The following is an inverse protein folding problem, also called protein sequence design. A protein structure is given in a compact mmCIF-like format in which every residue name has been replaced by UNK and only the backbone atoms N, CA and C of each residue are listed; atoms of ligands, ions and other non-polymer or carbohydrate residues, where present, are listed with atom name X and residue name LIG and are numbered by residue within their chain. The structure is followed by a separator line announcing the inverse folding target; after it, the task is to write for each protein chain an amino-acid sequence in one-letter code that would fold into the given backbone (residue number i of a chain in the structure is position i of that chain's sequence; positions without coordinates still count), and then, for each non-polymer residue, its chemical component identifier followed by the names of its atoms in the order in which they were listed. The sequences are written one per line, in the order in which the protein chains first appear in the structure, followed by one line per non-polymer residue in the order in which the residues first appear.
data_IF_586744076811
#
_entry.id   IF_586744076811
#
_cell.length_a   1.000
_cell.length_b   1.000
_cell.length_c   1.000
_cell.angle_alpha   90.00
_cell.angle_beta   90.00
_cell.angle_gamma   90.00
#
_symmetry.space_group_name_H-M   'P 1'
#
loop_
_entity.id
_entity.type
_entity.pdbx_description
1 polymer ?
#
# COMPACT_ATOMS: atom_id res chain seq x y z
N UNK A 1 -8.60 4.33 21.58
CA UNK A 1 -6.68 3.41 21.32
C UNK A 1 -6.35 3.14 19.75
N UNK A 2 -7.38 2.83 19.19
CA UNK A 2 -7.51 2.33 17.30
C UNK A 2 -6.46 3.28 16.85
N UNK A 3 -7.11 4.93 16.73
CA UNK A 3 -6.76 5.71 16.19
C UNK A 3 -5.06 6.28 16.41
N UNK A 4 -4.82 5.96 17.53
CA UNK A 4 -3.05 6.25 17.80
C UNK A 4 -2.15 5.67 16.51
N UNK A 5 -2.85 3.99 16.17
CA UNK A 5 -2.03 2.89 15.48
C UNK A 5 -1.82 3.39 14.14
N UNK A 6 -3.13 3.90 13.35
CA UNK A 6 -3.59 4.07 12.43
C UNK A 6 -2.98 5.47 12.19
N UNK A 7 -2.80 6.64 13.10
CA UNK A 7 -1.78 7.57 12.97
C UNK A 7 -0.01 7.29 13.23
N UNK A 8 0.31 6.17 13.40
CA UNK A 8 1.51 5.80 13.32
C UNK A 8 1.81 5.51 12.07
N UNK A 9 0.96 4.61 11.63
CA UNK A 9 1.28 3.61 10.05
C UNK A 9 1.47 4.97 9.38
N UNK A 10 0.30 5.79 9.41
CA UNK A 10 0.32 6.82 7.98
C UNK A 10 1.29 8.21 8.49
N UNK A 11 1.85 8.38 9.65
CA UNK A 11 3.36 9.04 9.58
C UNK A 11 4.23 8.18 9.00
N UNK A 12 4.39 7.18 8.70
CA UNK A 12 5.75 6.22 8.49
C UNK A 12 5.29 6.02 7.32
N UNK A 13 4.27 5.79 6.27
CA UNK A 13 4.18 5.69 5.32
C UNK A 13 3.35 6.34 3.92
N UNK A 14 2.48 7.17 4.82
CA UNK A 14 1.18 7.57 4.36
C UNK A 14 1.29 7.98 3.08
N UNK A 15 2.34 9.19 2.12
CA UNK A 15 2.80 8.80 1.09
C UNK A 15 2.81 8.28 -0.07
N UNK A 16 2.79 6.84 0.37
CA UNK A 16 2.66 5.46 -0.62
C UNK A 16 1.97 4.49 -0.32
N UNK A 17 0.80 5.22 0.61
CA UNK A 17 0.10 3.64 1.38
C UNK A 17 -1.30 3.71 0.32
N UNK A 18 -1.66 2.69 0.66
CA UNK A 18 -3.21 2.19 -0.02
C UNK A 18 -3.57 1.32 1.51
N UNK A 19 -4.98 1.92 1.78
CA UNK A 19 -5.99 1.33 3.12
C UNK A 19 -6.89 0.53 2.39
N UNK A 20 -7.22 -0.20 2.76
CA UNK A 20 -8.60 -1.09 2.87
C UNK A 20 -9.06 -1.58 4.26
N UNK A 21 -9.85 -0.36 4.92
CA UNK A 21 -10.47 -0.94 6.25
C UNK A 21 -11.60 -1.70 5.86
N UNK A 22 -12.09 -2.40 6.75
CA UNK A 22 -13.31 -3.49 7.22
C UNK A 22 -14.47 -2.06 8.04
N UNK A 23 -15.54 -1.76 7.30
CA UNK A 23 -16.24 -1.13 8.01
C UNK A 23 -16.72 -1.66 9.50
N UNK A 24 -16.78 -0.78 10.38
CA UNK A 24 -16.75 -0.79 11.56
C UNK A 24 -16.18 1.01 12.76
N UNK A 25 -15.55 0.96 13.44
CA UNK A 25 -14.75 1.93 14.56
C UNK A 25 -13.95 2.40 13.45
N UNK A 26 -13.35 2.15 12.94
CA UNK A 26 -12.37 2.50 11.66
C UNK A 26 -12.88 3.21 10.53
N UNK A 27 -14.42 2.77 10.17
CA UNK A 27 -14.90 3.90 9.54
C UNK A 27 -15.65 5.12 9.99
N UNK A 28 -16.00 5.11 11.26
CA UNK A 28 -16.05 5.85 12.10
C UNK A 28 -15.37 7.14 12.28
N UNK A 29 -14.12 6.87 12.85
CA UNK A 29 -13.20 7.55 13.15
C UNK A 29 -12.29 7.89 11.90
N UNK A 30 -12.52 6.86 10.97
CA UNK A 30 -11.60 7.48 9.62
C UNK A 30 -12.06 7.79 8.14
N UNK A 31 -13.51 7.91 8.33
CA UNK A 31 -13.91 8.53 7.03
C UNK A 31 -14.82 10.30 7.18
N UNK A 32 -15.03 10.43 8.74
CA UNK A 32 -15.24 11.89 8.31
C UNK A 32 -13.84 12.80 8.54
N UNK A 33 -13.97 13.89 8.00
CA UNK A 33 -12.56 14.57 7.79
C UNK A 33 -12.62 15.21 9.32
N UNK A 34 -13.40 15.54 9.97
CA UNK A 34 -12.66 16.00 11.86
C UNK A 34 -12.43 15.16 12.48
N UNK A 35 -12.60 13.51 12.09
CA UNK A 35 -12.00 12.44 13.23
C UNK A 35 -10.98 11.70 12.66
N UNK A 36 -10.97 11.98 11.29
CA UNK A 36 -9.73 11.20 10.86
C UNK A 36 -8.24 11.28 11.15
N UNK A 37 -7.73 10.49 11.62
CA UNK A 37 -6.21 10.66 11.84
C UNK A 37 -5.35 10.94 10.06
N UNK A 38 -5.95 10.01 9.50
CA UNK A 38 -5.47 10.15 7.61
C UNK A 38 -5.16 12.04 7.67
N UNK A 39 -4.00 12.26 7.14
CA UNK A 39 -4.28 13.87 6.63
C UNK A 39 -2.87 13.46 5.81
N UNK A 40 -2.86 14.69 4.79
CA UNK A 40 -1.40 14.58 3.92
C UNK A 40 -0.21 15.26 4.21
N UNK A 41 0.60 15.45 3.76
CA UNK A 41 1.79 16.10 3.61
C UNK A 41 2.07 17.25 3.34
N UNK A 42 3.24 18.14 3.69
CA UNK A 42 3.27 19.46 3.23
C UNK A 42 3.32 19.48 1.75
N UNK A 43 3.30 18.25 0.93
CA UNK A 43 3.70 18.36 -0.57
C UNK A 43 2.19 17.93 -1.25
N UNK A 44 0.74 17.79 -0.13
CA UNK A 44 -0.01 17.41 -0.79
C UNK A 44 0.07 15.71 -1.07
N UNK A 45 0.80 14.86 0.00
CA UNK A 45 0.61 13.22 -0.47
C UNK A 45 0.05 13.19 0.82
N UNK A 46 -0.88 11.83 1.00
CA UNK A 46 -1.18 10.98 1.41
C UNK A 46 -1.62 9.41 0.95
N UNK A 47 -2.46 8.84 2.05
CA UNK A 47 -2.80 7.58 2.22
C UNK A 47 -3.77 7.83 0.98
N UNK A 48 -4.37 6.68 0.09
CA UNK A 48 -5.68 6.34 -0.47
C UNK A 48 -6.25 5.22 0.94
N UNK A 49 -7.70 5.88 1.06
CA UNK A 49 -8.16 5.22 1.71
C UNK A 49 -9.53 4.92 1.23
N UNK A 50 -9.94 3.73 1.49
CA UNK A 50 -10.99 2.85 0.88
C UNK A 50 -11.96 2.33 2.02
N UNK A 51 -13.39 2.58 2.16
CA UNK A 51 -13.71 1.56 2.97
C UNK A 51 -14.69 0.38 2.29
N UNK A 52 -14.29 -1.36 2.83
CA UNK A 52 -14.91 -1.94 2.15
C UNK A 52 -15.89 -2.83 2.63
N UNK A 53 -16.81 -3.83 2.76
CA UNK A 53 -17.87 -4.68 3.18
C UNK A 53 -17.29 -4.78 4.57
N UNK A 54 -17.61 -5.30 5.22
CA UNK A 54 -17.58 -5.87 6.92
C UNK A 54 -16.75 -7.08 6.61
N UNK A 55 -16.96 -7.72 5.82
CA UNK A 55 -16.76 -9.85 5.51
C UNK A 55 -15.38 -9.95 4.54
N UNK A 56 -15.24 -8.39 3.45
CA UNK A 56 -14.63 -9.20 2.32
C UNK A 56 -13.25 -8.10 2.48
N UNK A 57 -12.91 -7.34 3.57
CA UNK A 57 -12.01 -6.35 3.68
C UNK A 57 -10.94 -7.24 3.15
N UNK A 58 -10.30 -8.22 3.57
CA UNK A 58 -9.19 -8.91 3.34
C UNK A 58 -8.86 -8.83 1.71
N UNK A 59 -9.67 -9.68 1.11
CA UNK A 59 -10.02 -9.77 -0.47
C UNK A 59 -9.90 -8.54 -1.25
N UNK A 60 -10.38 -7.69 -0.56
CA UNK A 60 -10.71 -5.62 -1.42
C UNK A 60 -8.92 -5.49 -1.11
N UNK A 61 -8.15 -5.65 0.10
CA UNK A 61 -7.20 -5.26 -0.06
C UNK A 61 -5.94 -6.36 -0.85
N UNK A 62 -6.68 -7.09 -0.71
CA UNK A 62 -5.79 -7.97 -1.81
C UNK A 62 -5.86 -7.55 -3.19
N UNK A 63 -7.47 -7.94 -3.56
CA UNK A 63 -7.31 -6.97 -5.24
C UNK A 63 -6.07 -5.58 -5.02
N UNK A 64 -6.90 -4.09 -4.12
CA UNK A 64 -5.76 -3.61 -4.17
C UNK A 64 -3.95 -3.68 -4.56
N UNK A 65 -3.73 -4.46 -3.58
CA UNK A 65 -2.25 -5.34 -4.19
C UNK A 65 -2.41 -5.75 -5.11
N UNK A 66 -2.86 -6.48 -5.98
CA UNK A 66 -2.65 -7.32 -7.06
C UNK A 66 -2.76 -6.53 -8.16
N UNK A 67 -3.76 -5.32 -8.23
CA UNK A 67 -4.19 -4.26 -9.30
C UNK A 67 -2.71 -3.33 -9.63
N UNK A 68 -2.03 -2.88 -7.62
CA UNK A 68 -0.80 -2.30 -7.89
C UNK A 68 0.69 -2.95 -8.77
N UNK A 69 0.57 -4.35 -8.31
CA UNK A 69 1.60 -5.34 -8.64
C UNK A 69 1.85 -5.46 -9.91
N UNK A 70 0.41 -5.47 -10.90
CA UNK A 70 0.07 -5.41 -12.18
C UNK A 70 0.63 -4.83 -13.06
N UNK A 71 -0.08 -3.36 -12.67
CA UNK A 71 0.74 -1.72 -13.02
C UNK A 71 2.15 -1.94 -13.32
N UNK A 72 2.47 -2.12 -12.14
CA UNK A 72 4.38 -1.88 -11.81
C UNK A 72 5.18 -3.20 -12.84
N UNK A 73 4.32 -4.21 -12.51
CA UNK A 73 5.06 -5.10 -13.79
C UNK A 73 5.36 -4.91 -15.38
N UNK A 74 4.08 -3.93 -15.66
CA UNK A 74 4.15 -3.53 -17.18
C UNK A 74 4.98 -2.19 -17.09
N UNK A 75 4.78 -1.43 -16.06
CA UNK A 75 6.17 -0.46 -16.02
C UNK A 75 7.31 -0.70 -16.29
N UNK A 76 7.55 -2.15 -15.09
CA UNK A 76 9.39 -2.72 -15.72
C UNK A 76 9.72 -3.04 -16.25
N UNK A 77 8.63 -3.91 -17.08
CA UNK A 77 9.11 -4.53 -19.04
C UNK A 77 9.07 -3.35 -19.57
N UNK A 78 8.16 -1.87 -19.67
CA UNK A 78 8.41 -0.52 -20.34
C UNK A 78 9.92 -0.38 -20.34
N UNK A 79 10.21 -0.43 -18.68
CA UNK A 79 11.82 0.12 -18.52
C UNK A 79 12.76 -0.29 -19.21
N UNK A 80 12.42 -1.97 -18.90
CA UNK A 80 13.39 -2.88 -19.53
C UNK A 80 13.62 -2.84 -20.98
N UNK A 81 12.50 -2.43 -21.60
CA UNK A 81 12.23 -1.99 -23.59
C UNK A 81 13.24 -0.73 -23.61
N UNK A 82 12.69 0.36 -23.07
CA UNK A 82 13.52 1.80 -22.44
C UNK A 82 15.14 1.34 -22.73
N UNK A 83 15.35 0.71 -21.64
CA UNK A 83 16.83 0.19 -21.11
C UNK A 83 17.99 -0.37 -22.62
N UNK A 84 16.91 -1.05 -23.04
CA UNK A 84 17.34 -2.13 -24.23
C UNK A 84 17.77 -1.32 -25.70
N UNK A 85 17.32 0.37 -25.62
CA UNK A 85 17.27 1.01 -27.08
C UNK A 85 18.56 1.66 -26.80
N UNK A 86 19.52 1.15 -27.50
CA UNK A 86 20.88 1.93 -27.74
C UNK A 86 20.87 3.25 -27.80
N UNK A 87 20.12 4.49 -28.55
CA UNK A 87 20.22 5.72 -28.28
C UNK A 87 19.93 6.60 -27.12
N UNK A 88 19.37 5.72 -26.05
CA UNK A 88 18.75 5.77 -25.22
C UNK A 88 19.34 6.60 -24.17
N UNK A 89 19.63 8.10 -23.68
CA UNK A 89 20.69 8.58 -22.78
C UNK A 89 21.37 7.97 -21.88
N UNK A 90 22.20 8.28 -21.70
CA UNK A 90 23.10 7.52 -20.44
C UNK A 90 22.85 8.20 -19.17
N UNK A 91 22.30 8.82 -18.76
CA UNK A 91 21.66 9.70 -17.34
C UNK A 91 20.23 8.82 -17.75
N UNK A 92 19.40 8.83 -18.67
CA UNK A 92 18.06 8.03 -18.48
C UNK A 92 18.53 6.67 -18.24
N UNK A 93 18.98 5.44 -18.71
CA UNK A 93 19.40 4.58 -18.25
C UNK A 93 19.68 3.91 -17.16
N UNK A 94 20.69 5.44 -16.37
CA UNK A 94 21.53 4.98 -14.69
C UNK A 94 20.22 5.29 -13.71
N UNK A 95 19.61 6.17 -14.04
CA UNK A 95 18.26 6.44 -13.59
C UNK A 95 17.31 5.57 -13.50
N UNK A 96 17.31 5.04 -14.82
CA UNK A 96 16.06 3.64 -14.77
C UNK A 96 16.33 2.44 -14.04
N UNK A 97 17.34 2.54 -14.18
CA UNK A 97 18.48 1.10 -13.67
C UNK A 97 18.87 1.54 -12.21
N UNK A 98 18.50 2.16 -11.54
CA UNK A 98 18.76 2.58 -10.14
C UNK A 98 17.11 2.29 -9.41
N UNK A 99 16.35 3.07 -10.10
CA UNK A 99 14.87 2.53 -9.93
C UNK A 99 14.55 0.74 -9.96
N UNK A 100 14.98 0.31 -10.96
CA UNK A 100 14.71 -1.54 -10.81
C UNK A 100 14.89 -2.05 -9.65
N UNK A 101 16.59 -1.64 -9.18
CA UNK A 101 17.10 -2.44 -8.61
C UNK A 101 16.84 -2.16 -7.35
N UNK A 102 16.11 -1.13 -6.73
CA UNK A 102 15.64 -0.51 -5.57
C UNK A 102 14.09 -1.19 -5.34
N UNK A 103 13.26 -1.40 -6.57
CA UNK A 103 12.40 -2.20 -6.62
C UNK A 103 11.16 -2.41 -5.45
N UNK A 104 12.03 -3.12 -4.59
CA UNK A 104 11.84 -3.98 -3.32
C UNK A 104 11.85 -3.38 -2.13
N UNK A 105 12.77 -2.00 -1.65
CA UNK A 105 12.49 -1.40 -0.99
C UNK A 105 11.92 0.10 -0.94
N UNK A 106 10.96 0.12 -0.22
CA UNK A 106 9.41 1.34 -0.62
C UNK A 106 10.54 2.46 -0.43
N UNK A 107 11.41 2.68 0.33
CA UNK A 107 11.79 4.15 0.63
C UNK A 107 12.89 4.92 -0.46
N UNK A 108 14.38 3.77 -0.49
CA UNK A 108 14.62 3.78 -1.29
C UNK A 108 14.08 4.11 -3.35
N UNK A 109 13.26 3.35 -3.33
CA UNK A 109 12.72 2.96 -4.21
C UNK A 109 11.79 4.79 -4.51
N UNK A 110 11.42 5.25 -3.55
CA UNK A 110 10.58 6.29 -3.62
C UNK A 110 11.79 7.34 -4.14
N UNK A 111 12.65 7.40 -3.10
CA UNK A 111 13.59 8.41 -4.17
C UNK A 111 14.15 7.98 -5.27
N UNK A 112 14.36 6.92 -6.11
CA UNK A 112 15.26 6.52 -7.38
C UNK A 112 13.55 6.85 -8.37
N UNK A 113 12.30 7.06 -7.64
CA UNK A 113 11.15 7.69 -8.59
C UNK A 113 10.91 9.05 -8.74
N UNK A 114 12.12 9.42 -7.65
CA UNK A 114 12.10 11.20 -8.56
C UNK A 114 13.07 11.26 -9.12
N UNK A 115 14.22 10.82 -9.34
CA UNK A 115 15.07 10.71 -10.12
C UNK A 115 14.68 10.10 -11.82
N UNK A 116 14.17 8.83 -11.57
CA UNK A 116 13.71 8.30 -12.34
C UNK A 116 12.59 9.34 -13.60
N UNK A 117 11.64 9.69 -12.80
CA UNK A 117 10.54 10.48 -13.20
C UNK A 117 11.02 12.03 -13.86
N UNK A 118 12.09 12.62 -13.14
CA UNK A 118 12.64 13.70 -13.63
C UNK A 118 13.63 13.67 -14.94
N UNK A 119 14.60 11.98 -15.37
CA UNK A 119 15.00 12.02 -16.20
C UNK A 119 14.74 11.38 -17.38
N UNK A 120 13.18 10.62 -17.15
CA UNK A 120 12.05 10.88 -18.37
C UNK A 120 11.71 11.91 -18.59
N UNK A 121 11.43 12.56 -17.98
CA UNK A 121 11.03 14.32 -18.44
C UNK A 121 11.94 15.58 -18.96
N UNK A 122 13.67 15.21 -18.68
CA UNK A 122 14.44 15.52 -19.38
C UNK A 122 14.73 14.95 -20.70
N UNK A 123 14.30 14.34 -21.09
CA UNK A 123 15.07 13.02 -22.03
C UNK A 123 13.61 13.22 -23.73
N UNK A 124 12.35 13.51 -23.34
CA UNK A 124 11.50 13.34 -24.20
C UNK A 124 11.67 15.02 -24.67
N UNK A 125 11.70 14.57 -26.10
CA UNK A 125 12.20 15.69 -27.29
C UNK A 125 10.32 16.08 -27.66
N UNK A 126 10.50 17.67 -27.60
CA UNK A 126 9.01 17.89 -27.88
C UNK A 126 8.92 17.72 -29.68
N UNK A 127 8.32 18.28 -29.82
CA UNK A 127 8.06 18.61 -31.66
C UNK A 127 8.78 19.77 -32.05
N UNK A 128 8.64 20.85 -31.35
CA UNK A 128 9.52 22.23 -31.63
C UNK A 128 11.32 21.86 -31.10
N UNK A 129 11.69 21.21 -30.19
CA UNK A 129 13.13 20.76 -29.97
C UNK A 129 13.05 19.94 -31.45
N UNK A 130 12.21 19.00 -31.73
CA UNK A 130 12.89 18.20 -33.15
C UNK A 130 13.16 18.64 -34.65
N UNK A 131 11.89 20.13 -34.42
CA UNK A 131 11.97 20.59 -35.60
C UNK A 131 13.24 22.13 -35.58
N UNK A 132 14.03 22.05 -34.24
CA UNK A 132 14.69 22.99 -34.44
C UNK A 132 16.34 22.15 -35.34
N UNK A 133 16.29 20.82 -35.31
CA UNK A 133 17.12 20.03 -35.48
C UNK A 133 16.83 20.02 -37.54
N UNK A 134 17.58 20.09 -38.36
CA UNK A 134 17.55 20.31 -39.82
C UNK A 134 17.26 19.39 -40.39
N UNK A 135 17.53 18.00 -40.08
CA UNK A 135 17.54 16.54 -40.21
C UNK A 135 16.05 16.20 -39.85
N UNK A 136 15.76 16.76 -38.94
CA UNK A 136 13.83 16.33 -38.61
C UNK A 136 12.67 17.04 -38.52
N UNK A 137 13.58 18.08 -39.46
CA UNK A 137 11.85 19.46 -39.43
C UNK A 137 10.91 18.72 -40.28
N UNK A 138 11.25 18.47 -41.21
CA UNK A 138 9.90 17.51 -42.04
C UNK A 138 9.10 16.69 -41.01
N UNK A 139 9.90 15.87 -40.81
CA UNK A 139 8.80 14.63 -39.68
C UNK A 139 8.49 15.36 -38.19
N UNK A 140 8.91 16.53 -38.15
CA UNK A 140 8.18 17.83 -36.94
C UNK A 140 7.22 18.01 -37.53
N UNK A 141 7.27 18.84 -38.78
CA UNK A 141 6.42 19.14 -39.55
C UNK A 141 4.80 18.71 -39.50
N UNK A 142 4.97 17.13 -39.79
CA UNK A 142 3.86 16.27 -39.99
C UNK A 142 3.86 15.88 -38.43
N UNK A 143 4.18 15.82 -37.53
CA UNK A 143 3.68 15.72 -36.43
C UNK A 143 2.66 16.53 -35.50
N UNK A 144 3.55 17.64 -36.10
CA UNK A 144 2.91 19.09 -35.75
C UNK A 144 1.47 19.33 -36.74
N UNK A 145 1.02 18.85 -37.64
CA UNK A 145 0.03 18.84 -38.46
C UNK A 145 -0.85 18.01 -37.84
N UNK A 146 -0.69 16.41 -36.99
CA UNK A 146 -1.47 15.45 -36.23
C UNK A 146 -1.65 15.70 -35.36
N UNK A 147 -1.18 17.19 -34.78
CA UNK A 147 -1.62 17.75 -33.43
C UNK A 147 -0.79 16.94 -32.17
N UNK A 148 0.65 15.95 -32.46
CA UNK A 148 1.42 15.71 -31.04
C UNK A 148 2.43 16.90 -31.11
N UNK A 149 2.57 16.27 -29.59
CA UNK A 149 3.62 17.32 -28.46
C UNK A 149 4.99 17.06 -28.42
N UNK A 150 5.20 15.70 -28.75
CA UNK A 150 6.57 15.41 -28.36
C UNK A 150 7.01 14.13 -29.89
N UNK A 151 8.09 13.59 -29.88
CA UNK A 151 8.86 12.83 -30.68
C UNK A 151 8.39 11.46 -30.72
N UNK A 152 8.04 11.14 -31.71
CA UNK A 152 7.62 9.45 -31.73
C UNK A 152 8.55 8.36 -32.08
N UNK A 153 9.51 8.72 -31.77
CA UNK A 153 10.32 7.74 -31.60
C UNK A 153 10.16 6.65 -30.64
N UNK A 154 10.16 5.15 -30.87
CA UNK A 154 9.98 4.18 -29.83
C UNK A 154 11.00 4.76 -27.69
N UNK A 155 11.62 5.52 -28.00
CA UNK A 155 11.87 5.70 -26.81
C UNK A 155 11.20 6.85 -25.86
N UNK A 156 10.45 7.60 -26.89
CA UNK A 156 10.15 9.02 -26.39
C UNK A 156 8.53 8.38 -26.38
N UNK A 157 8.07 7.34 -26.81
CA UNK A 157 7.00 6.34 -26.60
C UNK A 157 7.11 5.96 -25.40
N UNK A 158 7.96 5.31 -25.07
CA UNK A 158 7.51 4.09 -24.00
C UNK A 158 8.31 5.20 -22.46
N UNK A 159 8.81 6.57 -22.94
CA UNK A 159 8.94 7.28 -22.12
C UNK A 159 7.74 8.02 -21.30
N UNK A 160 7.02 8.83 -22.50
CA UNK A 160 5.56 9.08 -22.46
C UNK A 160 4.82 7.84 -21.77
N UNK A 161 4.79 6.88 -22.12
CA UNK A 161 3.86 5.76 -21.55
C UNK A 161 4.36 5.40 -20.21
N UNK A 162 5.39 5.20 -19.33
CA UNK A 162 5.96 5.23 -18.18
C UNK A 162 5.49 6.63 -17.43
N UNK A 163 5.51 8.29 -17.88
CA UNK A 163 4.99 9.01 -17.12
C UNK A 163 3.64 9.27 -17.15
N UNK A 164 2.87 8.93 -17.73
CA UNK A 164 1.55 8.75 -17.68
C UNK A 164 1.31 7.75 -16.47
N UNK A 165 1.83 7.03 -16.46
CA UNK A 165 1.40 5.83 -15.11
C UNK A 165 2.92 6.51 -14.12
N UNK A 166 3.06 7.54 -13.74
CA UNK A 166 3.93 8.14 -12.64
C UNK A 166 4.07 7.41 -11.64
N UNK A 167 2.44 7.59 -10.95
CA UNK A 167 2.34 7.98 -9.80
C UNK A 167 2.05 6.12 -9.38
N UNK A 168 2.35 5.28 -10.12
CA UNK A 168 2.68 3.95 -9.58
C UNK A 168 3.84 3.71 -9.86
N UNK A 169 4.76 4.43 -10.33
CA UNK A 169 6.28 3.85 -9.95
C UNK A 169 6.94 3.85 -9.06
N UNK A 170 6.29 4.34 -7.55
CA UNK A 170 6.69 4.09 -6.67
C UNK A 170 6.20 2.76 -5.90
N UNK A 171 6.90 2.16 -5.32
CA UNK A 171 6.65 1.17 -4.61
C UNK A 171 5.33 1.23 -3.66
N UNK A 172 4.20 0.77 -3.71
CA UNK A 172 2.41 1.52 -2.57
C UNK A 172 3.46 0.45 -1.12
N UNK A 173 2.58 0.56 -0.65
CA UNK A 173 2.25 -0.25 0.69
C UNK A 173 1.27 -0.53 0.90
N UNK A 174 0.28 -1.21 1.08
CA UNK A 174 -0.84 -1.97 1.31
C UNK A 174 -0.81 -2.35 2.55
N UNK A 175 -1.80 -1.82 3.51
CA UNK A 175 -2.25 -2.01 4.44
C UNK A 175 -3.67 -2.36 4.72
N UNK A 176 -4.07 -3.14 5.19
CA UNK A 176 -5.78 -4.16 5.32
C UNK A 176 -5.87 -3.46 6.78
N UNK A 177 -7.17 -2.64 6.95
CA UNK A 177 -7.49 -2.40 8.58
C UNK A 177 -9.01 -3.11 8.65
N UNK A 178 -8.82 -3.49 10.34
CA UNK A 178 -10.29 -4.36 11.10
C UNK A 178 -10.11 -4.47 12.51
N UNK A 179 -11.25 -4.31 12.47
CA UNK A 179 -11.24 -4.95 14.33
C UNK A 179 -11.33 -5.95 14.62
N UNK A 180 -12.04 -6.91 15.44
CA UNK A 180 -12.10 -8.51 15.85
C UNK A 180 -12.95 -8.66 14.95
N UNK A 181 -14.47 -8.00 14.97
CA UNK A 181 -15.83 -8.99 14.26
C UNK A 181 -15.00 -9.20 12.53
N UNK A 182 -14.56 -8.37 12.24
CA UNK A 182 -13.93 -8.88 11.04
C UNK A 182 -12.77 -9.20 10.83
N UNK A 183 -11.69 -9.72 11.98
CA UNK A 183 -10.84 -10.16 11.44
C UNK A 183 -10.76 -11.82 12.34
N UNK A 184 -11.72 -11.78 13.52
CA UNK A 184 -11.52 -13.08 14.40
C UNK A 184 -12.54 -14.03 13.57
N UNK A 185 -13.64 -13.17 13.19
CA UNK A 185 -15.00 -13.81 13.00
C UNK A 185 -15.78 -13.87 11.49
N UNK A 186 -16.72 -13.20 11.19
CA UNK A 186 -16.85 -13.73 9.86
C UNK A 186 -16.19 -13.20 8.55
N UNK A 187 -15.18 -12.62 8.67
CA UNK A 187 -13.91 -11.81 7.53
C UNK A 187 -12.45 -12.75 7.83
N UNK A 188 -12.76 -13.97 8.91
CA UNK A 188 -11.25 -14.57 8.80
C UNK A 188 -11.40 -15.69 7.93
N UNK A 189 -11.90 -15.93 7.57
CA UNK A 189 -11.65 -17.21 6.26
C UNK A 189 -10.67 -16.06 4.72
N UNK A 190 -11.40 -14.57 4.62
CA UNK A 190 -10.37 -14.03 3.95
C UNK A 190 -8.97 -13.46 4.24
N UNK A 191 -9.10 -13.88 5.59
CA UNK A 191 -7.64 -12.96 6.09
C UNK A 191 -6.79 -14.16 6.00
N UNK A 192 -7.39 -15.42 6.98
CA UNK A 192 -6.64 -16.67 6.08
C UNK A 192 -6.22 -16.71 4.67
N UNK A 193 -7.21 -16.93 3.71
CA UNK A 193 -6.79 -17.04 2.56
C UNK A 193 -5.67 -16.02 1.65
N UNK A 194 -6.21 -15.24 2.51
CA UNK A 194 -4.94 -13.55 1.94
C UNK A 194 -3.46 -13.47 2.47
N UNK A 195 -3.09 -13.97 3.75
CA UNK A 195 -2.15 -14.38 4.07
C UNK A 195 -1.64 -15.76 3.72
N UNK A 196 -2.61 -16.63 3.39
CA UNK A 196 -1.62 -17.75 2.50
C UNK A 196 -1.56 -17.47 1.04
N UNK A 197 -1.65 -16.33 0.53
CA UNK A 197 -0.82 -15.47 -0.72
C UNK A 197 0.25 -15.87 -0.76
N UNK A 198 0.98 -15.79 0.47
CA UNK A 198 2.43 -15.29 0.74
C UNK A 198 2.89 -14.06 -0.55
N UNK A 199 1.82 -12.97 -0.33
CA UNK A 199 1.88 -11.62 -1.34
C UNK A 199 2.47 -10.34 -0.40
N UNK A 200 3.09 -9.41 -0.80
CA UNK A 200 3.32 -8.03 0.16
C UNK A 200 2.26 -7.82 0.40
N UNK A 201 1.48 -7.39 1.63
CA UNK A 201 0.15 -6.96 1.92
C UNK A 201 0.63 -6.84 3.46
N UNK A 202 -0.03 -6.17 4.50
CA UNK A 202 0.25 -5.61 5.84
C UNK A 202 -1.34 -5.68 6.06
N UNK A 203 -0.87 -6.89 6.99
CA UNK A 203 -2.69 -6.96 7.58
C UNK A 203 -2.76 -6.54 9.18
N UNK A 204 -3.53 -5.33 9.67
CA UNK A 204 -3.13 -5.03 11.14
C UNK A 204 -4.68 -5.10 11.54
N UNK A 205 -4.65 -5.69 12.39
CA UNK A 205 -6.16 -5.81 13.29
C UNK A 205 -5.77 -5.28 14.53
N UNK A 206 -7.02 -4.44 15.06
CA UNK A 206 -7.22 -3.14 16.12
C UNK A 206 -8.33 -4.54 17.21
N UNK A 207 -7.14 -4.90 17.89
CA UNK A 207 -8.00 -6.12 18.79
C UNK A 207 -8.50 -5.23 20.26
N UNK A 208 -9.87 -4.81 19.62
CA UNK A 208 -10.84 -4.12 20.96
C UNK A 208 -11.71 -5.02 21.76
N UNK A 209 -11.27 -6.88 21.80
CA UNK A 209 -11.58 -7.74 22.79
C UNK A 209 -13.49 -8.18 22.79
N UNK A 210 -14.04 -6.82 21.62
CA UNK A 210 -15.24 -6.64 21.70
C UNK A 210 -16.08 -6.30 20.46
N UNK A 211 -16.86 -6.31 19.44
CA UNK A 211 -17.69 -5.86 18.74
C UNK A 211 -17.96 -4.04 18.99
N UNK A 212 -17.45 -3.29 18.99
CA UNK A 212 -16.99 -2.30 19.60
C UNK A 212 -18.37 -1.10 19.19
N UNK A 213 -18.71 -1.14 18.09
CA UNK A 213 -19.84 0.15 17.26
C UNK A 213 -20.75 0.12 17.30
N UNK A 214 -20.90 -1.78 17.72
CA UNK A 214 -22.67 -2.43 17.58
C UNK A 214 -23.23 -2.70 19.14
N UNK A 215 -21.88 -1.93 20.09
CA UNK A 215 -22.65 -2.12 21.07
C UNK A 215 -21.90 -3.02 22.61
N UNK A 216 -20.75 -3.67 21.98
CA UNK A 216 -20.00 -4.54 22.73
C UNK A 216 -20.43 -5.78 22.80
N UNK A 217 -20.52 -6.39 21.70
CA UNK A 217 -21.07 -8.42 21.48
C UNK A 217 -19.47 -8.68 21.89
N UNK A 218 -19.65 -10.10 22.48
CA UNK A 218 -18.45 -10.83 22.68
C UNK A 218 -18.64 -10.99 21.08
N UNK A 219 -17.01 -10.98 20.84
CA UNK A 219 -16.00 -11.77 19.96
C UNK A 219 -15.33 -13.20 19.85
N UNK A 220 -14.67 -13.51 18.85
CA UNK A 220 -13.42 -14.38 19.07
C UNK A 220 -12.40 -14.11 19.55
N UNK A 221 -12.29 -12.72 19.84
CA UNK A 221 -11.10 -12.06 20.75
C UNK A 221 -11.15 -11.65 22.05
N UNK A 222 -12.46 -11.91 22.57
CA UNK A 222 -12.89 -11.88 23.70
C UNK A 222 -12.12 -12.52 24.78
N UNK A 223 -11.75 -12.46 25.71
CA UNK A 223 -11.22 -13.17 26.85
C UNK A 223 -11.75 -14.42 27.59
N UNK A 224 -11.96 -15.42 28.16
CA UNK A 224 -12.61 -16.38 28.98
C UNK A 224 -13.00 -15.39 30.26
N UNK A 225 -14.32 -15.52 30.57
CA UNK A 225 -14.97 -15.21 31.53
C UNK A 225 -14.99 -13.47 31.13
N UNK A 226 -14.68 -12.89 30.46
CA UNK A 226 -15.19 -11.59 30.16
C UNK A 226 -16.35 -11.40 29.70
N UNK A 227 -17.64 -10.81 30.19
CA UNK A 227 -18.36 -10.04 30.54
C UNK A 227 -18.63 -9.19 29.06
N UNK A 228 -19.90 -9.56 28.07
CA UNK A 228 -19.94 -8.80 27.15
C UNK A 228 -21.42 -8.99 26.37
N UNK A 229 -22.03 -8.01 26.03
CA UNK A 229 -23.10 -8.72 25.19
C UNK A 229 -23.23 -9.75 24.72
N UNK A 230 -24.01 -10.64 25.10
CA UNK A 230 -24.44 -12.24 24.16
C UNK A 230 -23.24 -12.93 25.66
N UNK A 231 -22.50 -12.60 25.76
CA UNK A 231 -22.13 -13.28 26.95
C UNK A 231 -22.55 -12.80 28.48
N UNK A 232 -23.39 -12.56 29.11
CA UNK A 232 -23.44 -11.73 30.24
C UNK A 232 -23.27 -12.34 31.50
N UNK A 233 -22.70 -14.00 31.46
CA UNK A 233 -22.18 -14.64 32.63
C UNK A 233 -21.26 -15.46 32.57
N UNK A 234 -19.97 -13.83 31.78
CA UNK A 234 -18.73 -14.29 30.83
C UNK A 234 -18.70 -15.17 29.77
N UNK A 235 -17.81 -14.78 28.95
CA UNK A 235 -17.38 -15.83 27.90
C UNK A 235 -16.70 -17.00 28.18
N UNK A 236 -17.81 -18.50 28.23
CA UNK A 236 -17.00 -19.58 28.39
C UNK A 236 -15.99 -20.34 27.38
N UNK A 237 -15.82 -19.70 26.23
CA UNK A 237 -14.72 -20.38 25.47
C UNK A 237 -13.09 -19.42 25.26
N UNK A 238 -12.11 -19.93 25.35
CA UNK A 238 -10.75 -19.00 24.90
C UNK A 238 -10.49 -18.28 24.15
N UNK A 239 -9.84 -17.23 24.14
CA UNK A 239 -10.12 -16.12 22.54
C UNK A 239 -9.01 -16.66 21.78
N UNK A 240 -9.70 -16.56 20.32
CA UNK A 240 -8.83 -17.64 19.28
C UNK A 240 -7.57 -17.00 18.92
N UNK A 241 -6.30 -17.62 18.75
CA UNK A 241 -5.18 -17.07 18.82
C UNK A 241 -5.01 -17.03 17.09
N UNK A 242 -5.15 -15.52 16.62
CA UNK A 242 -5.12 -15.41 15.41
C UNK A 242 -3.19 -15.70 14.66
N UNK A 243 -2.20 -15.14 15.76
CA UNK A 243 -0.92 -15.07 15.70
C UNK A 243 -0.68 -16.50 15.81
N UNK A 244 -0.91 -17.51 16.08
CA UNK A 244 -0.42 -18.68 16.32
C UNK A 244 -1.44 -19.74 15.16
N UNK A 245 -2.49 -19.00 14.55
CA UNK A 245 -2.64 -19.64 13.18
C UNK A 245 -1.98 -19.02 12.53
N UNK A 246 -1.75 -17.85 12.13
CA UNK A 246 -0.50 -17.23 10.83
C UNK A 246 0.72 -17.62 11.35
N UNK A 247 1.57 -18.16 12.50
CA UNK A 247 2.66 -18.53 12.43
C UNK A 247 2.83 -20.42 12.09
N UNK A 248 2.06 -20.76 11.90
CA UNK A 248 1.83 -21.73 11.61
C UNK A 248 2.16 -22.19 10.15
N UNK A 249 1.90 -21.46 9.12
CA UNK A 249 2.79 -20.82 7.86
C UNK A 249 3.95 -20.72 7.71
N UNK A 250 4.48 -20.65 8.71
CA UNK A 250 6.27 -20.61 8.69
C UNK A 250 6.87 -19.20 8.09
N UNK A 251 5.60 -18.43 6.93
CA UNK A 251 6.70 -17.44 6.59
C UNK A 251 5.64 -15.85 6.54
N UNK A 252 4.92 -16.08 7.41
CA UNK A 252 4.19 -14.67 7.75
C UNK A 252 4.93 -13.86 8.72
N UNK A 253 4.98 -12.62 8.33
CA UNK A 253 5.69 -11.58 9.89
C UNK A 253 4.55 -11.76 10.62
N UNK A 254 4.71 -12.16 11.87
CA UNK A 254 3.66 -11.94 13.13
C UNK A 254 3.98 -11.20 13.78
N UNK A 255 3.20 -10.06 14.71
CA UNK A 255 4.03 -9.41 15.68
C UNK A 255 2.73 -9.09 16.95
N UNK A 256 2.50 -9.23 17.77
CA UNK A 256 2.13 -8.68 18.67
C UNK A 256 2.59 -7.33 19.52
N UNK A 257 1.52 -6.00 19.52
CA UNK A 257 2.21 -4.70 20.22
C UNK A 257 0.79 -4.44 21.34
N UNK A 258 1.36 -3.39 21.99
CA UNK A 258 0.49 -2.70 22.74
C UNK A 258 1.39 -1.01 22.86
N UNK A 259 0.72 -0.07 22.02
CA UNK A 259 1.70 1.30 21.83
C UNK A 259 1.47 1.77 23.14
N UNK A 260 0.30 1.39 24.39
CA UNK A 260 0.47 2.21 25.33
C UNK A 260 1.26 1.92 26.45
N UNK A 261 1.73 0.36 26.20
CA UNK A 261 2.46 -0.10 26.64
C UNK A 261 4.13 -0.34 26.45
N UNK A 262 4.28 -0.48 25.20
CA UNK A 262 5.79 -0.59 24.33
C UNK A 262 5.67 0.18 23.02
N UNK A 263 5.69 1.59 22.73
CA UNK A 263 5.79 2.36 21.63
C UNK A 263 6.75 2.12 20.58
N UNK A 264 8.48 1.91 21.24
CA UNK A 264 9.09 1.83 20.69
C UNK A 264 9.11 0.06 19.77
N UNK A 265 8.52 -0.94 20.96
CA UNK A 265 8.17 -2.03 20.24
C UNK A 265 7.30 -1.85 19.20
N UNK A 266 6.08 -1.30 19.41
CA UNK A 266 5.01 -0.74 18.43
C UNK A 266 5.66 -0.25 17.23
N UNK A 267 6.97 0.97 17.01
CA UNK A 267 7.40 1.20 16.10
C UNK A 267 8.27 0.03 15.49
N UNK A 268 9.02 -0.20 16.25
CA UNK A 268 9.98 -1.43 15.49
C UNK A 268 9.46 -2.98 14.72
N UNK A 269 8.29 -3.15 15.16
CA UNK A 269 7.12 -4.37 14.44
C UNK A 269 6.75 -3.52 13.08
N UNK A 270 5.94 -2.55 13.28
CA UNK A 270 5.47 -1.57 11.88
C UNK A 270 6.57 -1.46 10.89
N UNK A 271 7.97 -1.18 11.30
CA UNK A 271 9.07 -0.99 10.71
C UNK A 271 9.26 -2.22 9.71
N UNK A 272 9.13 -3.34 10.56
CA UNK A 272 10.38 -4.84 10.09
C UNK A 272 8.73 -5.22 9.30
N UNK A 273 7.55 -5.32 9.39
CA UNK A 273 6.42 -5.74 8.61
C UNK A 273 6.19 -4.74 7.38
N UNK A 274 6.91 -3.40 7.17
CA UNK A 274 6.89 -3.05 6.23
C UNK A 274 7.82 -3.09 5.34
N UNK A 275 8.87 -3.60 5.91
CA UNK A 275 10.27 -4.10 4.95
C UNK A 275 10.44 -5.58 4.67
N UNK A 276 9.13 -5.92 5.15
CA UNK A 276 9.15 -7.63 4.63
C UNK A 276 8.90 -7.85 3.60
N UNK A 277 9.40 -9.06 2.80
CA UNK A 277 9.04 -8.92 1.56
C UNK A 277 7.86 -10.36 1.42
N UNK A 278 6.89 -9.98 1.83
CA UNK A 278 5.80 -11.13 2.60
C UNK A 278 4.59 -10.53 2.98
N UNK A 279 3.66 -11.25 2.99
CA UNK A 279 2.54 -11.20 4.01
C UNK A 279 3.12 -10.94 5.55
N UNK A 280 2.32 -9.87 6.09
CA UNK A 280 2.72 -9.50 7.48
C UNK A 280 1.12 -9.36 8.16
N UNK A 281 1.12 -9.82 9.42
CA UNK A 281 -0.01 -9.69 10.35
C UNK A 281 0.13 -9.20 12.00
N UNK A 282 0.09 -8.20 12.05
CA UNK A 282 0.27 -7.42 13.20
C UNK A 282 -1.09 -6.86 14.14
N UNK A 283 -1.33 -7.43 14.96
CA UNK A 283 -2.38 -7.65 15.94
C UNK A 283 -2.12 -6.05 16.79
N UNK A 284 -2.70 -5.30 17.07
CA UNK A 284 -2.50 -4.07 17.95
C UNK A 284 -3.76 -3.79 19.29
N UNK A 285 -3.02 -4.66 20.44
CA UNK A 285 -4.01 -4.07 21.64
C UNK A 285 -4.47 -2.52 22.04
N UNK A 286 -6.08 -3.08 21.90
CA UNK A 286 -6.69 -1.75 21.60
C UNK A 286 -8.33 -2.02 22.84
N UNK A 287 -8.29 -1.99 23.59
CA UNK A 287 -9.16 -2.63 24.24
C UNK A 287 -10.38 -1.47 24.32
N UNK A 288 -11.43 -1.64 24.02
CA UNK A 288 -12.81 -0.94 24.48
C UNK A 288 -13.39 -0.72 25.39
#
# INVERSE_FOLDING_TARGET
AETSYARLVTQLFGDRMYISNATGCSSIWGGPGATSPYCTDKNGHGPAWCNSLFEDNAEHGFGMYVGQEKIREDLMAKTEQLLAIEWTQPALKEAAQKWLDTKDDGNANAEATKEYVAALQANIATVDELAAVPKFAEHAAELKAKGEKFCDCDACKLACDILDKKDYLSKKSVWIFGGDGWAYDIGFGGVDHVLAQNKNVNVFVFDTEVYSNTGGQASKASNIGQVAQFAAAGKETKKKSLSEIAMSYGYIYVAQVAMGANPAQTIKAITEAEAYNGPSLIIGYSPC
#
